data_IF_635244957654
#
_entry.id   IF_635244957654
#
_cell.length_a   1.000
_cell.length_b   1.000
_cell.length_c   1.000
_cell.angle_alpha   90.00
_cell.angle_beta   90.00
_cell.angle_gamma   90.00
#
_symmetry.space_group_name_H-M   'P 1'
#
loop_
_entity.id
_entity.type
_entity.pdbx_description
1 polymer ?
#
# COMPACT_ATOMS: atom_id res chain seq x y z
N UNK A 1 -10.17 7.75 -30.39
CA UNK A 1 -8.98 7.86 -30.38
C UNK A 1 -8.13 8.16 -28.93
N UNK A 2 -8.36 7.16 -27.86
CA UNK A 2 -7.28 7.24 -26.62
C UNK A 2 -6.54 7.46 -26.23
N UNK A 3 -6.45 8.92 -26.20
CA UNK A 3 -4.94 9.46 -25.20
C UNK A 3 -4.52 8.47 -24.59
N UNK A 4 -2.98 7.64 -24.32
CA UNK A 4 -2.49 6.95 -23.52
C UNK A 4 -2.18 7.97 -22.41
N UNK A 5 -2.57 7.96 -21.31
CA UNK A 5 -2.27 8.38 -20.21
C UNK A 5 -0.24 8.26 -19.63
N UNK A 6 0.13 7.66 -20.07
CA UNK A 6 1.38 7.32 -20.05
C UNK A 6 2.78 8.48 -20.65
N UNK A 7 2.44 9.28 -19.28
CA UNK A 7 3.48 10.69 -19.23
C UNK A 7 5.09 9.74 -19.25
N UNK A 8 5.88 10.29 -19.91
CA UNK A 8 6.77 9.64 -19.68
C UNK A 8 7.45 10.76 -19.31
N UNK A 9 8.51 10.24 -17.84
CA UNK A 9 9.07 11.23 -17.18
C UNK A 9 8.08 10.95 -15.56
N UNK A 10 7.32 10.62 -15.62
CA UNK A 10 6.21 11.23 -13.79
C UNK A 10 7.18 9.69 -13.07
N UNK A 11 7.32 10.27 -11.99
CA UNK A 11 7.81 9.19 -11.32
C UNK A 11 6.43 7.96 -10.68
N UNK A 12 6.81 6.50 -11.34
CA UNK A 12 5.83 5.63 -10.95
C UNK A 12 4.85 5.66 -9.73
N UNK A 13 5.33 6.15 -8.65
CA UNK A 13 4.45 6.60 -7.32
C UNK A 13 3.48 7.21 -7.75
N UNK A 14 3.66 8.42 -8.52
CA UNK A 14 2.68 9.68 -9.25
C UNK A 14 1.82 8.96 -9.76
N UNK A 15 1.93 8.04 -10.87
CA UNK A 15 1.09 7.55 -11.54
C UNK A 15 0.06 6.17 -10.56
N UNK A 16 0.41 5.67 -9.87
CA UNK A 16 -0.36 4.90 -9.50
C UNK A 16 -0.92 5.79 -8.03
N UNK A 17 -0.56 7.16 -7.56
CA UNK A 17 -1.67 7.95 -6.92
C UNK A 17 -2.45 8.36 -7.79
N UNK A 18 -2.59 8.62 -8.75
CA UNK A 18 -3.49 9.25 -9.57
C UNK A 18 -4.41 8.38 -10.14
N UNK A 19 -4.32 6.44 -10.07
CA UNK A 19 -5.28 5.76 -10.20
C UNK A 19 -5.88 5.78 -9.32
N UNK A 20 -5.88 6.24 -7.54
CA UNK A 20 -6.39 5.94 -6.80
C UNK A 20 -7.63 7.11 -6.62
N UNK A 21 -8.74 6.65 -6.09
CA UNK A 21 -10.09 7.43 -6.13
C UNK A 21 -10.22 7.86 -4.19
N UNK A 22 -9.39 9.48 -3.94
CA UNK A 22 -9.29 10.09 -3.03
C UNK A 22 -10.93 9.49 -1.78
N UNK A 23 -11.98 9.60 -3.13
CA UNK A 23 -12.96 10.06 -2.25
C UNK A 23 -13.47 8.79 -1.55
N UNK A 24 -13.53 7.72 -2.45
CA UNK A 24 -13.72 6.68 -1.91
C UNK A 24 -13.29 6.10 -0.76
N UNK A 25 -11.41 6.34 -1.14
CA UNK A 25 -11.11 5.62 0.41
C UNK A 25 -10.86 6.31 1.49
N UNK A 26 -11.47 7.33 1.81
CA UNK A 26 -12.29 8.55 2.50
C UNK A 26 -12.95 7.80 3.13
N UNK A 27 -14.30 7.48 2.33
CA UNK A 27 -15.29 7.03 2.26
C UNK A 27 -14.83 5.80 3.26
N UNK A 28 -14.06 4.61 3.10
CA UNK A 28 -14.23 3.93 3.76
C UNK A 28 -13.29 3.85 4.69
N UNK A 29 -12.21 5.22 4.81
CA UNK A 29 -11.58 5.10 6.08
C UNK A 29 -12.80 5.36 7.22
N UNK A 30 -13.43 5.91 6.77
CA UNK A 30 -15.31 6.89 7.76
C UNK A 30 -15.54 5.86 7.86
N UNK A 31 -16.12 4.37 7.45
CA UNK A 31 -16.83 3.48 7.54
C UNK A 31 -15.84 2.77 8.90
N UNK A 32 -14.80 2.92 8.83
CA UNK A 32 -14.07 2.31 9.68
C UNK A 32 -13.42 2.92 10.86
N UNK A 33 -14.10 4.16 10.97
CA UNK A 33 -14.22 4.94 12.27
C UNK A 33 -12.48 5.64 12.34
N UNK A 34 -11.89 5.79 11.11
CA UNK A 34 -10.26 6.02 10.54
C UNK A 34 -10.25 7.80 10.97
N UNK A 35 -11.79 8.40 10.37
CA UNK A 35 -11.50 9.94 10.47
C UNK A 35 -12.40 10.43 11.69
N UNK A 36 -12.35 9.89 12.74
CA UNK A 36 -13.11 10.41 13.78
C UNK A 36 -11.89 11.31 14.64
N UNK A 37 -12.40 12.86 15.27
CA UNK A 37 -11.74 13.42 15.16
C UNK A 37 -10.07 13.84 14.41
N UNK A 38 -10.00 13.61 13.33
CA UNK A 38 -8.97 14.14 12.05
C UNK A 38 -9.03 15.40 11.66
N UNK A 39 -8.02 16.40 11.95
CA UNK A 39 -7.87 17.67 11.30
C UNK A 39 -7.41 17.64 9.86
N UNK A 40 -6.08 16.71 9.53
CA UNK A 40 -5.46 17.13 8.39
C UNK A 40 -4.76 15.82 7.84
N UNK A 41 -5.02 14.97 9.02
CA UNK A 41 -4.14 13.45 8.15
C UNK A 41 -5.36 11.85 8.30
N UNK A 42 -5.58 12.36 7.09
CA UNK A 42 -6.65 11.77 6.78
C UNK A 42 -6.71 9.90 6.10
N UNK A 43 -7.77 9.70 6.39
CA UNK A 43 -7.31 7.98 5.49
C UNK A 43 -6.15 7.85 4.55
N UNK A 44 -6.72 8.67 3.33
CA UNK A 44 -6.36 8.53 1.85
C UNK A 44 -4.78 9.26 2.21
N UNK A 45 -4.06 10.19 3.41
CA UNK A 45 -3.14 10.53 2.88
C UNK A 45 -1.99 9.32 3.95
N UNK A 46 -2.62 9.17 4.92
CA UNK A 46 -2.21 7.86 5.53
C UNK A 46 -2.10 6.28 4.46
N UNK A 47 -2.60 6.19 4.21
CA UNK A 47 -2.37 5.26 2.78
C UNK A 47 -1.21 5.74 1.95
N UNK A 48 -1.59 6.83 1.62
CA UNK A 48 -0.43 7.39 0.55
C UNK A 48 1.08 7.51 1.14
N UNK A 49 0.93 7.63 2.36
CA UNK A 49 2.39 7.67 3.42
C UNK A 49 3.09 5.98 3.91
N UNK A 50 2.11 5.34 3.87
CA UNK A 50 2.35 3.78 4.04
C UNK A 50 2.74 3.22 2.71
N UNK A 51 1.75 3.95 1.14
CA UNK A 51 2.54 3.25 0.35
C UNK A 51 4.14 3.27 0.16
N UNK A 52 4.49 4.92 0.12
CA UNK A 52 5.35 5.52 -0.26
C UNK A 52 6.64 4.68 0.67
N UNK A 53 6.27 4.49 2.15
CA UNK A 53 7.06 3.78 2.85
C UNK A 53 7.42 2.46 2.30
N UNK A 54 6.93 1.64 2.34
CA UNK A 54 6.89 0.39 1.24
C UNK A 54 7.46 0.15 0.24
N UNK A 55 7.21 1.41 -0.24
CA UNK A 55 7.81 1.01 -2.43
C UNK A 55 9.69 2.03 -1.55
N UNK A 56 9.60 2.88 -0.79
CA UNK A 56 11.14 3.05 -0.41
C UNK A 56 11.80 1.85 0.32
N UNK A 57 11.19 0.80 0.87
CA UNK A 57 11.32 -0.12 2.18
C UNK A 57 12.17 0.61 2.98
N UNK A 58 11.21 1.66 3.81
CA UNK A 58 11.59 2.20 5.35
C UNK A 58 11.86 1.19 6.15
N UNK A 59 12.56 1.13 7.18
CA UNK A 59 12.29 0.10 8.46
C UNK A 59 11.81 0.77 9.46
N UNK A 60 11.36 2.09 9.63
CA UNK A 60 11.09 2.77 10.53
C UNK A 60 9.85 4.27 10.44
N UNK A 61 9.35 4.27 11.56
CA UNK A 61 8.92 5.74 11.13
C UNK A 61 9.24 7.11 11.12
N UNK A 62 10.25 6.98 11.69
CA UNK A 62 11.35 8.21 11.92
C UNK A 62 12.18 8.49 10.50
N UNK A 63 12.04 7.03 9.72
CA UNK A 63 12.71 7.24 8.10
C UNK A 63 12.06 8.01 7.65
N UNK A 64 10.52 7.41 7.32
CA UNK A 64 9.85 8.02 6.75
C UNK A 64 9.47 9.80 6.71
N UNK A 65 9.48 9.94 7.83
CA UNK A 65 9.19 11.40 8.45
C UNK A 65 10.74 11.83 7.96
N UNK A 66 11.63 11.51 8.06
CA UNK A 66 13.10 12.17 7.13
C UNK A 66 13.42 12.35 6.01
N UNK A 67 12.84 11.37 5.29
CA UNK A 67 12.71 10.93 4.10
C UNK A 67 11.25 12.22 3.45
N UNK A 68 10.19 11.94 3.68
CA UNK A 68 9.35 12.77 3.65
C UNK A 68 9.82 14.27 3.65
N UNK A 69 10.76 14.65 4.61
CA UNK A 69 10.77 16.24 5.16
C UNK A 69 11.99 16.68 3.86
N UNK A 70 12.78 15.54 3.12
CA UNK A 70 13.53 16.00 2.52
C UNK A 70 13.24 16.11 1.04
N UNK A 71 11.86 15.06 0.44
CA UNK A 71 11.55 15.06 -0.47
C UNK A 71 9.70 16.24 -0.25
N UNK A 72 9.16 16.97 0.52
CA UNK A 72 8.50 17.55 0.49
C UNK A 72 7.89 18.14 -0.92
N UNK A 73 8.59 19.05 -1.69
CA UNK A 73 8.14 19.76 -2.44
C UNK A 73 7.44 18.31 -3.79
N UNK A 74 8.64 17.76 -3.66
CA UNK A 74 7.70 16.66 -4.63
C UNK A 74 6.48 15.42 -3.91
N UNK A 75 6.04 15.58 -3.01
CA UNK A 75 5.41 15.32 -2.29
C UNK A 75 3.97 16.33 -2.73
N UNK A 76 4.41 16.78 -2.13
CA UNK A 76 2.79 18.26 -2.73
C UNK A 76 2.52 17.89 -4.42
N UNK A 77 2.97 17.58 -5.49
CA UNK A 77 2.32 17.23 -6.24
C UNK A 77 1.43 16.07 -6.60
N UNK A 78 1.57 15.15 -5.70
CA UNK A 78 1.34 13.82 -5.27
C UNK A 78 -0.35 14.09 -4.05
N UNK A 79 -0.26 14.87 -3.94
CA UNK A 79 -1.42 15.44 -2.86
C UNK A 79 -1.40 15.57 -1.30
N UNK A 80 0.06 15.46 -0.75
CA UNK A 80 0.97 15.11 0.35
C UNK A 80 0.91 16.65 0.89
N UNK A 81 -0.06 17.77 1.54
CA UNK A 81 0.13 18.77 1.66
C UNK A 81 1.18 19.37 3.09
N UNK A 82 1.23 17.75 3.84
CA UNK A 82 2.08 17.94 5.23
C UNK A 82 2.60 16.71 5.46
N UNK A 83 4.12 17.07 5.54
CA UNK A 83 4.28 15.70 6.14
C UNK A 83 3.97 15.77 7.98
N UNK A 84 3.83 14.29 7.84
CA UNK A 84 3.51 13.63 9.30
C UNK A 84 4.50 13.59 9.74
N UNK A 85 4.48 14.01 11.14
CA UNK A 85 5.38 13.46 12.36
C UNK A 85 5.08 11.93 12.69
N UNK A 86 6.28 11.28 13.28
CA UNK A 86 6.52 10.09 13.86
C UNK A 86 5.18 9.75 14.84
N UNK A 87 4.86 10.75 15.66
CA UNK A 87 3.80 10.91 16.72
C UNK A 87 2.42 10.82 15.78
N UNK A 88 2.14 11.51 15.06
CA UNK A 88 1.07 11.04 14.18
C UNK A 88 1.03 9.74 13.45
N UNK A 89 2.01 9.71 12.34
CA UNK A 89 2.14 7.66 11.73
C UNK A 89 1.96 6.93 13.24
N UNK A 90 2.26 7.31 14.13
CA UNK A 90 2.13 6.29 15.20
C UNK A 90 0.43 6.06 15.72
N UNK A 91 0.05 7.34 16.14
CA UNK A 91 -1.25 7.16 16.37
C UNK A 91 -2.21 6.63 15.40
N UNK A 92 -2.07 7.48 13.98
CA UNK A 92 -2.94 6.55 12.94
C UNK A 92 -2.79 5.20 12.74
N UNK A 93 -1.76 4.52 12.79
CA UNK A 93 -1.70 3.08 12.67
C UNK A 93 -2.47 2.79 14.13
N UNK A 94 -2.10 2.80 15.23
CA UNK A 94 -3.09 2.47 16.33
C UNK A 94 -4.35 2.88 16.21
N UNK A 95 -4.86 3.40 15.16
CA UNK A 95 -6.19 4.38 15.23
C UNK A 95 -6.98 3.50 14.25
N UNK A 96 -6.18 3.13 12.84
CA UNK A 96 -6.58 2.71 11.56
C UNK A 96 -7.01 1.26 11.58
N UNK A 97 -7.91 0.44 12.15
CA UNK A 97 -7.49 -0.87 12.07
C UNK A 97 -7.25 -1.90 10.66
N UNK A 98 -6.65 -2.77 10.61
CA UNK A 98 -6.33 -3.43 9.59
C UNK A 98 -7.62 -4.09 8.46
N UNK A 99 -9.05 -3.65 9.32
CA UNK A 99 -9.42 -3.90 8.16
C UNK A 99 -10.28 -2.56 6.94
N UNK A 100 -9.56 -1.45 7.26
CA UNK A 100 -9.36 -0.44 6.77
C UNK A 100 -8.51 -0.44 5.54
N UNK A 101 -7.75 -1.21 5.70
CA UNK A 101 -6.54 -1.29 4.56
C UNK A 101 -7.12 -2.63 3.64
N UNK A 102 -7.87 -3.58 4.33
CA UNK A 102 -8.22 -4.71 3.15
C UNK A 102 -9.29 -4.45 2.51
N UNK A 103 -10.47 -3.61 2.77
CA UNK A 103 -11.44 -3.06 2.02
C UNK A 103 -10.79 -2.24 1.57
N UNK A 104 -9.96 -1.60 1.19
CA UNK A 104 -9.07 -0.73 0.54
C UNK A 104 -8.24 -1.62 -0.48
N UNK A 105 -7.98 -2.76 -0.25
CA UNK A 105 -7.43 -3.75 -1.18
C UNK A 105 -8.27 -4.38 -2.26
N UNK A 106 -9.67 -4.72 -1.34
CA UNK A 106 -10.82 -5.35 -2.26
C UNK A 106 -11.02 -4.21 -2.94
N UNK A 107 -11.79 -2.64 -2.84
CA UNK A 107 -12.34 -2.31 -3.79
C UNK A 107 -10.69 -1.92 -4.89
N UNK A 108 -9.96 -1.89 -4.98
CA UNK A 108 -8.98 -1.71 -5.88
C UNK A 108 -8.87 -2.92 -6.47
N UNK A 109 -9.09 -4.19 -6.17
CA UNK A 109 -9.07 -5.17 -7.08
C UNK A 109 -10.05 -5.21 -7.58
N UNK A 110 -11.06 -5.28 -7.24
CA UNK A 110 -12.88 -5.29 -8.17
C UNK A 110 -12.38 -4.14 -9.28
N UNK A 111 -12.38 -2.79 -8.89
CA UNK A 111 -11.90 -1.92 -10.00
C UNK A 111 -11.38 -1.84 -10.87
N UNK A 112 -10.30 -3.12 -10.67
CA UNK A 112 -9.11 -3.18 -11.22
C UNK A 112 -8.91 -4.82 -12.20
N UNK A 113 -9.72 -5.71 -11.54
CA UNK A 113 -9.86 -7.05 -12.10
C UNK A 113 -10.38 -6.87 -13.42
N UNK A 114 -10.76 -6.35 -14.00
CA UNK A 114 -11.24 -6.25 -15.56
C UNK A 114 -10.43 -5.82 -16.24
N UNK A 115 -9.40 -5.20 -16.11
CA UNK A 115 -7.93 -4.93 -17.32
C UNK A 115 -7.23 -6.03 -17.08
N UNK A 116 -7.02 -6.41 -15.94
CA UNK A 116 -6.38 -8.09 -15.52
C UNK A 116 -6.83 -9.40 -16.66
N UNK A 117 -8.44 -9.18 -16.66
CA UNK A 117 -8.38 -10.11 -17.22
C UNK A 117 -8.81 -10.10 -19.20
N UNK A 118 -8.27 -8.57 -19.46
CA UNK A 118 -9.03 -8.05 -20.41
C UNK A 118 -7.39 -8.82 -21.74
N UNK A 119 -6.56 -8.58 -20.70
CA UNK A 119 -5.00 -9.37 -21.56
C UNK A 119 -5.30 -11.00 -21.77
N UNK A 120 -6.34 -11.73 -21.00
CA UNK A 120 -6.13 -13.12 -21.01
C UNK A 120 -7.46 -13.28 -22.50
N UNK A 121 -8.23 -12.20 -22.45
CA UNK A 121 -9.23 -12.54 -23.65
C UNK A 121 -8.52 -12.37 -25.33
N UNK A 122 -7.56 -11.90 -25.10
CA UNK A 122 -6.97 -11.34 -26.09
C UNK A 122 -6.28 -13.22 -27.15
N UNK A 123 -5.84 -13.70 -25.88
CA UNK A 123 -4.87 -14.61 -26.85
C UNK A 123 -5.50 -16.05 -26.75
N UNK A 124 -6.80 -16.51 -26.96
CA UNK A 124 -7.49 -17.39 -26.99
C UNK A 124 -6.89 -18.62 -25.74
N UNK A 125 -7.22 -17.85 -24.72
CA UNK A 125 -6.55 -18.17 -23.24
C UNK A 125 -7.01 -19.94 -22.94
N UNK A 126 -5.76 -21.24 -23.05
CA UNK A 126 -6.78 -22.02 -22.93
C UNK A 126 -6.97 -22.23 -21.34
N UNK A 127 -7.91 -23.44 -21.36
CA UNK A 127 -8.87 -23.79 -20.08
C UNK A 127 -7.98 -23.68 -19.15
N UNK A 128 -6.88 -24.44 -18.58
CA UNK A 128 -5.63 -24.46 -17.89
C UNK A 128 -5.48 -23.25 -17.34
N UNK A 129 -5.36 -22.12 -18.06
CA UNK A 129 -4.43 -20.79 -17.75
C UNK A 129 -5.92 -20.01 -16.86
N UNK A 130 -6.69 -20.19 -16.79
CA UNK A 130 -8.14 -20.19 -15.63
C UNK A 130 -7.95 -21.05 -14.42
N UNK A 131 -7.42 -21.78 -14.40
CA UNK A 131 -6.89 -22.54 -13.38
C UNK A 131 -5.75 -22.41 -12.78
N UNK A 132 -4.86 -21.76 -13.06
CA UNK A 132 -3.50 -21.09 -12.76
C UNK A 132 -3.69 -20.05 -11.50
N UNK A 133 -3.13 -20.75 -10.38
CA UNK A 133 -2.84 -20.02 -9.39
C UNK A 133 -1.30 -19.38 -8.87
N UNK A 134 -1.13 -18.15 -8.66
CA UNK A 134 0.00 -17.72 -8.50
C UNK A 134 0.79 -17.79 -6.97
N UNK A 135 1.67 -18.54 -6.65
CA UNK A 135 1.88 -18.30 -5.14
C UNK A 135 2.89 -17.45 -5.07
N UNK A 136 3.03 -16.32 -4.31
CA UNK A 136 4.07 -15.88 -3.72
C UNK A 136 4.38 -15.53 -2.51
N UNK A 137 5.46 -15.70 -1.73
CA UNK A 137 5.78 -15.50 -0.35
C UNK A 137 6.73 -14.18 -0.23
N UNK A 138 5.69 -13.70 0.31
CA UNK A 138 7.09 -12.05 1.03
C UNK A 138 7.09 -11.67 2.29
N UNK A 139 8.36 -11.54 2.61
CA UNK A 139 8.71 -11.66 4.42
C UNK A 139 8.61 -10.03 4.42
N UNK A 140 7.89 -9.77 5.66
CA UNK A 140 7.39 -8.59 5.97
C UNK A 140 8.46 -8.52 7.43
N UNK A 141 9.05 -7.59 7.03
CA UNK A 141 10.46 -7.31 8.13
C UNK A 141 9.29 -6.80 9.70
N UNK A 142 9.23 -6.58 10.80
CA UNK A 142 9.15 -6.52 11.82
C UNK A 142 10.35 -5.65 12.21
N UNK A 143 9.56 -4.20 12.79
CA UNK A 143 10.55 -3.46 13.45
C UNK A 143 11.08 -4.40 15.21
N UNK A 144 12.76 -3.88 15.21
CA UNK A 144 13.20 -5.02 16.16
C UNK A 144 12.58 -4.21 17.74
N UNK A 145 11.40 -3.48 17.80
CA UNK A 145 11.15 -3.78 18.86
C UNK A 145 9.20 -3.91 19.31
N UNK A 146 8.87 -4.68 18.11
CA UNK A 146 7.99 -5.50 17.91
C UNK A 146 7.97 -6.24 19.06
N UNK A 147 7.17 -6.24 19.74
CA UNK A 147 6.83 -7.08 21.13
C UNK A 147 5.68 -8.52 20.92
N UNK A 148 6.00 -9.10 19.66
CA UNK A 148 4.92 -9.91 19.27
C UNK A 148 5.99 -11.10 19.90
N UNK A 149 5.45 -11.83 21.01
CA UNK A 149 5.42 -13.14 21.54
C UNK A 149 5.33 -14.17 20.23
N UNK A 150 6.18 -15.12 20.13
CA UNK A 150 6.17 -16.16 19.24
C UNK A 150 7.20 -15.73 17.33
N UNK A 151 7.30 -14.83 17.10
CA UNK A 151 7.74 -14.46 16.17
C UNK A 151 9.16 -14.38 16.10
N UNK A 152 9.72 -15.66 15.06
CA UNK A 152 10.72 -16.06 14.72
C UNK A 152 11.96 -15.10 13.83
N UNK A 153 13.16 -16.02 13.92
CA UNK A 153 14.74 -15.08 13.04
C UNK A 153 14.05 -15.00 11.99
N UNK A 154 14.17 -13.72 11.27
CA UNK A 154 14.56 -13.35 9.94
C UNK A 154 14.95 -14.19 9.15
N UNK A 155 14.26 -15.12 8.12
CA UNK A 155 14.80 -16.45 7.48
C UNK A 155 15.74 -15.90 6.68
N UNK A 156 16.21 -14.80 5.92
CA UNK A 156 17.01 -14.73 5.23
C UNK A 156 18.50 -13.83 5.99
N UNK A 157 18.59 -13.18 7.20
CA UNK A 157 19.54 -12.58 7.72
C UNK A 157 19.75 -13.40 9.19
N UNK A 158 19.12 -14.61 9.75
CA UNK A 158 19.42 -15.09 10.39
C UNK A 158 19.33 -14.19 11.66
N UNK A 159 19.11 -12.83 11.74
CA UNK A 159 19.01 -11.37 12.58
C UNK A 159 18.03 -12.07 13.83
N UNK A 160 17.72 -11.58 14.85
CA UNK A 160 16.22 -11.64 15.77
C UNK A 160 15.42 -10.32 15.48
N UNK A 161 15.52 -10.39 14.42
CA UNK A 161 14.21 -9.67 13.70
C UNK A 161 13.29 -9.85 13.15
N UNK A 162 12.23 -9.90 13.83
CA UNK A 162 10.91 -10.56 14.17
C UNK A 162 10.59 -10.11 12.34
N UNK A 163 9.63 -11.59 11.75
CA UNK A 163 9.27 -11.37 10.22
C UNK A 163 8.43 -12.50 10.38
N UNK A 164 7.18 -11.64 9.51
CA UNK A 164 6.02 -12.31 9.31
C UNK A 164 5.88 -13.22 7.92
N UNK A 165 6.26 -13.85 7.64
CA UNK A 165 6.18 -14.24 6.52
C UNK A 165 4.50 -14.51 5.50
N UNK A 166 4.33 -13.97 4.72
CA UNK A 166 3.02 -13.58 3.86
C UNK A 166 2.98 -14.61 2.58
N UNK A 167 1.79 -15.80 2.60
CA UNK A 167 1.81 -16.29 1.22
C UNK A 167 0.54 -15.87 0.86
N UNK A 168 0.83 -15.73 -0.36
CA UNK A 168 -0.37 -14.67 -1.30
C UNK A 168 -0.57 -15.98 -2.18
N UNK A 169 -2.10 -16.40 -2.71
CA UNK A 169 -2.36 -17.40 -3.50
C UNK A 169 -3.39 -15.84 -3.92
N UNK A 170 -3.26 -15.90 -5.74
CA UNK A 170 -3.93 -15.22 -6.75
C UNK A 170 -4.24 -15.99 -8.23
N UNK A 171 -5.58 -16.03 -8.11
CA UNK A 171 -5.80 -16.48 -9.53
C UNK A 171 -6.05 -15.58 -10.69
N UNK A 172 -5.50 -16.38 -11.54
CA UNK A 172 -4.94 -15.97 -12.81
C UNK A 172 -6.41 -15.44 -14.06
N UNK A 173 -7.38 -15.61 -13.40
CA UNK A 173 -8.69 -14.90 -14.02
C UNK A 173 -9.05 -13.82 -14.79
#
# INVERSE_FOLDING_TARGET
MSKSSNFFGQPIYGQLIKSLDREKIVEISRKHGGEKYIKSFDGFTHLLTMLYAVIQRFDSLREIETAMTAEVRKLHHVGIKTVPRRSTLSDANARRPESFFEEVYRYLYDVNKGMLSSDSRRNGTEEWIKQLRIIDSTTITLFSNAIFKGVGRHPRTGKKKGGIKVHSVIHAN
#
